data_IF_422700610593
#
_entry.id   IF_422700610593
#
_cell.length_a   1.000
_cell.length_b   1.000
_cell.length_c   1.000
_cell.angle_alpha   90.00
_cell.angle_beta   90.00
_cell.angle_gamma   90.00
#
_symmetry.space_group_name_H-M   'P 1'
#
loop_
_entity.id
_entity.type
_entity.pdbx_description
1 polymer ?
#
# COMPACT_ATOMS: atom_id res chain seq x y z
N UNK A 1 -3.48 8.26 -5.31
CA UNK A 1 -3.30 9.46 -4.33
C UNK A 1 -2.25 10.44 -5.35
N UNK A 2 -2.89 11.67 -5.59
CA UNK A 2 -2.94 12.29 -6.76
C UNK A 2 -1.32 13.15 -6.68
N UNK A 3 -0.84 13.17 -6.08
CA UNK A 3 0.45 13.98 -5.09
C UNK A 3 1.60 12.32 -5.23
N UNK A 4 1.37 11.70 -5.17
CA UNK A 4 2.03 10.19 -5.00
C UNK A 4 3.20 10.27 -6.32
N UNK A 5 4.10 10.92 -6.51
CA UNK A 5 4.99 10.77 -7.77
C UNK A 5 5.62 9.53 -7.83
N UNK A 6 5.93 8.34 -6.64
CA UNK A 6 6.30 7.28 -6.64
C UNK A 6 5.27 5.98 -7.12
N UNK A 7 3.98 6.50 -6.92
CA UNK A 7 3.03 5.65 -7.20
C UNK A 7 3.62 5.65 -9.15
N UNK A 8 3.39 7.17 -9.51
CA UNK A 8 3.23 7.05 -11.01
C UNK A 8 3.96 6.98 -11.43
N UNK A 9 5.37 6.71 -11.06
CA UNK A 9 6.93 6.40 -11.11
C UNK A 9 7.10 4.63 -11.09
N UNK A 10 6.22 4.34 -10.71
CA UNK A 10 6.07 2.65 -10.69
C UNK A 10 4.52 2.11 -11.46
N UNK A 11 4.13 3.57 -12.60
CA UNK A 11 3.10 2.61 -13.60
C UNK A 11 2.13 2.18 -12.62
N UNK A 12 1.70 2.89 -11.67
CA UNK A 12 0.22 1.89 -10.86
C UNK A 12 0.40 1.07 -10.47
N UNK A 13 1.62 0.66 -9.82
CA UNK A 13 1.82 -0.99 -9.40
C UNK A 13 2.28 -0.67 -7.94
N UNK A 14 2.34 0.63 -7.99
CA UNK A 14 2.64 0.81 -6.61
C UNK A 14 1.69 0.73 -5.32
N UNK A 15 2.08 0.54 -4.17
CA UNK A 15 1.03 0.60 -2.91
C UNK A 15 1.58 1.86 -1.91
N UNK A 16 0.83 2.59 -1.93
CA UNK A 16 1.47 3.80 -0.41
C UNK A 16 1.35 3.07 1.08
N UNK A 17 2.08 2.77 1.75
CA UNK A 17 2.04 2.77 3.58
C UNK A 17 1.59 3.89 3.85
N UNK A 18 2.39 4.96 3.23
CA UNK A 18 1.94 6.10 3.96
C UNK A 18 0.44 6.91 3.51
N UNK A 19 -0.09 6.55 2.77
CA UNK A 19 -1.86 6.86 2.52
C UNK A 19 -2.03 5.82 3.40
N UNK A 20 -1.80 4.48 3.65
CA UNK A 20 -2.19 3.88 4.36
C UNK A 20 -2.43 4.22 6.42
N UNK A 21 -1.39 4.67 6.96
CA UNK A 21 -0.72 5.46 7.96
C UNK A 21 -1.75 6.40 7.83
N UNK A 22 -2.38 7.56 7.10
CA UNK A 22 -3.18 8.40 7.29
C UNK A 22 -4.52 8.27 7.29
N UNK A 23 -4.81 6.61 6.36
CA UNK A 23 -6.27 6.54 6.55
C UNK A 23 -6.62 5.48 8.24
N UNK A 24 -5.51 5.24 8.49
CA UNK A 24 -5.34 4.60 10.07
C UNK A 24 -5.81 5.83 11.20
N UNK A 25 -5.43 6.77 11.12
CA UNK A 25 -5.55 8.18 11.55
C UNK A 25 -6.77 8.62 11.30
N UNK A 26 -7.48 9.12 10.10
CA UNK A 26 -8.58 9.01 9.98
C UNK A 26 -9.65 8.18 10.58
N UNK A 27 -9.64 6.84 10.54
CA UNK A 27 -10.27 5.76 10.99
C UNK A 27 -10.62 5.79 12.11
N UNK A 28 -9.21 6.13 13.41
CA UNK A 28 -9.06 6.19 14.72
C UNK A 28 -10.36 7.39 15.37
N UNK A 29 -9.97 8.76 14.47
CA UNK A 29 -11.19 9.71 14.68
C UNK A 29 -11.89 9.22 14.36
N UNK A 30 -12.33 8.54 13.06
CA UNK A 30 -14.04 8.66 13.35
C UNK A 30 -14.61 7.65 14.11
N UNK A 31 -14.06 6.58 14.28
CA UNK A 31 -14.30 5.47 15.60
C UNK A 31 -14.49 6.06 16.50
N UNK A 32 -13.67 6.94 17.12
CA UNK A 32 -14.16 8.07 18.55
C UNK A 32 -15.38 8.78 18.39
N UNK A 33 -15.87 9.42 16.87
CA UNK A 33 -17.05 9.95 16.68
C UNK A 33 -18.26 8.96 16.70
N UNK A 34 -18.11 7.70 16.22
CA UNK A 34 -19.41 6.93 16.26
C UNK A 34 -19.32 6.60 17.39
N UNK A 35 -18.45 6.19 18.62
CA UNK A 35 -18.47 6.23 19.91
C UNK A 35 -19.18 7.03 20.84
N UNK A 36 -19.20 8.41 20.28
CA UNK A 36 -19.75 9.07 20.98
C UNK A 36 -21.15 9.71 20.89
N UNK A 37 -21.32 9.14 19.54
CA UNK A 37 -22.82 9.80 19.26
C UNK A 37 -23.88 9.49 19.75
N UNK A 38 -24.89 9.75 19.54
CA UNK A 38 -26.28 9.96 20.07
C UNK A 38 -27.01 8.93 18.59
N UNK A 39 -26.44 9.05 17.62
CA UNK A 39 -27.09 8.55 16.21
C UNK A 39 -27.44 7.23 16.67
N UNK A 40 -28.20 6.44 15.95
CA UNK A 40 -28.84 4.73 16.15
C UNK A 40 -28.58 4.40 14.69
N UNK A 41 -28.82 5.30 13.60
CA UNK A 41 -28.96 4.86 12.36
C UNK A 41 -28.64 6.11 11.43
N UNK A 42 -28.07 5.91 10.21
CA UNK A 42 -27.66 7.02 9.19
C UNK A 42 -28.45 6.27 7.72
N UNK A 43 -29.08 7.13 7.02
CA UNK A 43 -29.26 6.99 6.07
C UNK A 43 -28.67 7.25 4.90
N UNK A 44 -28.56 6.46 3.97
CA UNK A 44 -27.14 6.57 3.21
C UNK A 44 -28.09 5.57 1.55
N UNK A 45 -27.71 6.31 0.66
CA UNK A 45 -28.08 5.35 -0.87
C UNK A 45 -28.19 4.06 -0.71
N UNK A 46 -29.18 3.35 -1.37
CA UNK A 46 -29.26 2.18 -1.16
C UNK A 46 -27.74 1.27 -1.81
N UNK A 47 -27.61 2.09 -3.53
CA UNK A 47 -26.71 1.69 -4.18
C UNK A 47 -24.84 1.50 -3.25
N UNK A 48 -24.83 2.60 -2.42
CA UNK A 48 -23.91 3.10 -1.32
C UNK A 48 -24.12 2.11 -0.28
N UNK A 49 -25.47 1.47 0.48
CA UNK A 49 -25.29 0.24 1.45
C UNK A 49 -25.16 -0.82 1.08
N UNK A 50 -25.07 -0.91 -0.48
CA UNK A 50 -25.23 -2.49 -0.87
C UNK A 50 -23.31 -2.22 -0.95
N UNK A 51 -22.94 -1.92 -1.62
CA UNK A 51 -21.19 -1.62 -1.22
C UNK A 51 -20.79 -1.79 0.02
N UNK A 52 -21.12 -0.95 1.15
CA UNK A 52 -20.97 -0.89 2.58
C UNK A 52 -21.08 -2.60 2.64
N UNK A 53 -21.81 -3.04 2.48
CA UNK A 53 -21.83 -4.35 3.00
C UNK A 53 -21.17 -5.33 2.25
N UNK A 54 -20.79 -5.54 1.10
CA UNK A 54 -19.95 -6.05 0.50
C UNK A 54 -18.22 -6.43 0.64
N UNK A 55 -18.22 -5.13 0.74
CA UNK A 55 -16.72 -4.48 1.69
C UNK A 55 -16.92 -5.09 3.01
N UNK A 56 -17.80 -4.95 3.85
CA UNK A 56 -18.10 -5.32 5.15
C UNK A 56 -17.77 -7.07 5.28
N UNK A 57 -18.64 -7.46 4.57
CA UNK A 57 -18.54 -9.25 4.40
C UNK A 57 -17.22 -9.34 3.73
N UNK A 58 -16.47 -8.83 2.98
CA UNK A 58 -15.64 -9.28 2.23
C UNK A 58 -14.24 -9.40 3.87
N UNK A 59 -14.31 -8.11 4.37
CA UNK A 59 -13.36 -8.26 5.29
C UNK A 59 -13.52 -9.25 6.77
N UNK A 60 -15.12 -9.12 6.75
CA UNK A 60 -15.19 -9.79 8.36
C UNK A 60 -15.21 -11.53 7.94
N UNK A 61 -15.07 -12.04 6.84
CA UNK A 61 -15.00 -13.56 6.26
C UNK A 61 -13.34 -13.69 6.31
N UNK A 62 -12.81 -12.74 6.16
CA UNK A 62 -11.37 -12.79 6.29
C UNK A 62 -10.24 -12.47 7.74
N UNK A 63 -10.98 -12.22 8.46
CA UNK A 63 -10.53 -11.32 9.80
C UNK A 63 -9.74 -12.39 10.04
N UNK A 64 -9.69 -13.70 10.40
CA UNK A 64 -9.06 -14.68 11.03
C UNK A 64 -7.52 -14.94 10.64
N UNK A 65 -7.64 -14.17 9.11
CA UNK A 65 -5.83 -14.05 8.85
C UNK A 65 -5.08 -13.10 9.02
N UNK A 66 -5.62 -11.91 9.86
CA UNK A 66 -4.93 -11.20 11.10
C UNK A 66 -4.00 -12.16 12.03
N UNK A 67 -4.54 -13.10 12.35
CA UNK A 67 -3.88 -13.61 13.28
C UNK A 67 -2.16 -14.18 12.85
N UNK A 68 -2.14 -13.87 11.45
CA UNK A 68 -0.91 -14.54 10.90
C UNK A 68 -0.40 -13.75 9.69
N UNK A 69 0.27 -14.07 9.21
CA UNK A 69 1.08 -13.60 7.55
C UNK A 69 0.27 -13.73 6.10
N UNK A 70 -0.26 -12.95 5.92
CA UNK A 70 -0.96 -12.93 4.56
C UNK A 70 -0.18 -13.61 3.81
N UNK A 71 -0.52 -14.96 2.84
CA UNK A 71 -0.18 -15.45 1.75
C UNK A 71 -0.20 -14.41 0.84
N UNK A 72 0.44 -14.59 -1.07
CA UNK A 72 0.22 -14.66 -1.99
C UNK A 72 -1.43 -14.46 -2.11
N UNK A 73 -2.27 -15.82 -1.67
CA UNK A 73 -3.37 -16.45 -2.33
C UNK A 73 -3.85 -14.99 -1.40
N UNK A 74 -3.96 -15.48 0.26
CA UNK A 74 -4.85 -14.63 1.05
C UNK A 74 -4.92 -13.07 0.32
N UNK A 75 -4.00 -12.81 0.00
CA UNK A 75 -4.02 -11.44 -0.10
C UNK A 75 -4.52 -10.99 -1.94
N UNK A 76 -4.66 -12.00 -2.81
CA UNK A 76 -5.64 -11.58 -3.88
C UNK A 76 -6.82 -11.87 -3.45
N UNK A 77 -7.55 -13.24 -2.89
CA UNK A 77 -8.53 -13.30 -2.18
C UNK A 77 -9.51 -11.84 -1.45
N UNK A 78 -8.54 -11.33 -0.36
CA UNK A 78 -9.41 -9.87 -0.15
C UNK A 78 -8.99 -9.01 -1.23
N UNK A 79 -8.18 -8.49 -2.03
CA UNK A 79 -8.30 -7.60 -3.06
C UNK A 79 -9.06 -7.74 -3.96
N UNK A 80 -9.32 -9.39 -4.24
CA UNK A 80 -10.69 -9.15 -5.51
C UNK A 80 -12.37 -8.56 -5.10
N UNK A 81 -12.17 -9.44 -3.68
CA UNK A 81 -13.22 -8.96 -2.91
C UNK A 81 -13.95 -7.22 -2.86
N UNK A 82 -12.74 -6.98 -2.63
CA UNK A 82 -12.76 -5.08 -2.56
C UNK A 82 -13.12 -4.81 -3.90
N UNK A 83 -12.19 -5.26 -4.81
CA UNK A 83 -12.16 -4.83 -6.10
C UNK A 83 -13.53 -5.42 -6.44
N UNK A 84 -13.78 -6.27 -6.40
CA UNK A 84 -15.39 -6.56 -7.28
C UNK A 84 -16.64 -6.00 -6.88
N UNK A 85 -16.52 -5.50 -5.56
CA UNK A 85 -17.19 -4.88 -4.67
C UNK A 85 -17.44 -3.01 -5.23
N UNK A 86 -16.23 -2.53 -5.33
CA UNK A 86 -15.91 -1.48 -6.00
C UNK A 86 -16.20 -0.75 -6.85
N UNK A 87 -16.03 -2.25 -8.35
CA UNK A 87 -16.22 -2.47 -9.85
C UNK A 87 -17.75 -2.07 -9.61
N UNK A 88 -18.95 -3.77 -9.13
CA UNK A 88 -19.79 -3.39 -8.98
C UNK A 88 -20.43 -1.93 -9.05
N UNK A 89 -20.54 -1.78 -7.65
CA UNK A 89 -20.65 -0.18 -7.20
C UNK A 89 -20.51 1.08 -8.35
N UNK A 90 -19.88 1.39 -9.45
CA UNK A 90 -18.85 1.84 -9.72
C UNK A 90 -19.95 1.84 -11.09
N UNK A 91 -19.96 0.30 -11.61
CA UNK A 91 -20.76 0.91 -12.94
C UNK A 91 -22.44 0.50 -12.82
N UNK A 92 -22.82 0.10 -11.44
CA UNK A 92 -24.29 0.60 -11.45
C UNK A 92 -24.59 2.13 -11.68
N UNK A 93 -23.38 2.77 -10.90
CA UNK A 93 -23.50 3.93 -11.25
C UNK A 93 -23.81 4.66 -12.37
N UNK A 94 -22.86 3.96 -13.00
CA UNK A 94 -22.45 4.70 -14.41
C UNK A 94 -23.51 4.13 -15.25
N UNK A 95 -23.76 2.32 -15.59
CA UNK A 95 -25.34 2.22 -16.17
C UNK A 95 -27.05 2.75 -15.81
N UNK A 96 -26.86 2.82 -14.24
CA UNK A 96 -28.05 3.13 -14.14
C UNK A 96 -28.58 4.50 -13.64
N UNK A 97 -27.59 5.00 -12.79
CA UNK A 97 -27.27 6.47 -11.74
C UNK A 97 -28.02 6.06 -10.55
N UNK A 98 -27.95 7.39 -9.94
CA UNK A 98 -28.60 6.38 -8.71
C UNK A 98 -29.84 6.66 -8.70
N UNK A 99 -30.22 5.29 -7.56
CA UNK A 99 -31.93 5.05 -7.82
C UNK A 99 -32.96 5.95 -6.82
N UNK A 100 -32.38 7.20 -5.93
CA UNK A 100 -32.85 7.90 -5.01
C UNK A 100 -33.71 7.17 -3.74
N UNK A 101 -33.13 5.83 -3.75
CA UNK A 101 -33.52 5.03 -2.60
C UNK A 101 -32.66 4.85 -1.46
N UNK A 102 -33.10 4.95 -0.44
CA UNK A 102 -32.33 5.38 1.08
C UNK A 102 -32.59 3.67 1.30
N UNK A 103 -31.11 3.78 2.31
CA UNK A 103 -31.39 2.54 3.26
C UNK A 103 -31.18 2.80 4.75
N UNK A 104 -31.28 2.88 5.89
CA UNK A 104 -30.81 2.60 7.31
C UNK A 104 -29.50 1.95 7.16
N UNK A 105 -28.29 2.63 7.95
CA UNK A 105 -27.55 1.34 8.35
C UNK A 105 -27.56 1.83 9.85
N UNK A 106 -27.28 0.61 11.10
CA UNK A 106 -26.97 0.88 12.37
C UNK A 106 -25.67 1.59 12.21
N UNK A 107 -25.61 2.32 13.35
CA UNK A 107 -24.40 3.18 13.77
C UNK A 107 -23.57 1.74 14.37
N UNK A 108 -23.92 1.25 15.04
CA UNK A 108 -23.31 0.00 15.13
C UNK A 108 -22.23 -0.79 14.45
N UNK A 109 -22.96 -1.00 13.06
CA UNK A 109 -22.56 -1.69 11.79
C UNK A 109 -21.06 -0.89 11.54
N UNK A 110 -21.35 0.58 11.31
CA UNK A 110 -20.20 1.34 11.01
C UNK A 110 -19.30 1.43 11.89
N UNK A 111 -19.51 1.00 13.45
CA UNK A 111 -18.51 0.84 14.35
C UNK A 111 -17.99 -0.55 14.82
N UNK A 112 -18.49 -1.13 14.21
CA UNK A 112 -17.72 -2.78 13.77
C UNK A 112 -17.10 -2.79 12.69
N UNK A 113 -17.20 -1.63 11.37
CA UNK A 113 -16.67 -1.85 10.17
C UNK A 113 -15.39 -1.19 10.27
N UNK A 114 -15.44 -0.01 11.26
CA UNK A 114 -14.26 0.88 11.08
C UNK A 114 -13.40 0.04 12.11
N UNK A 115 -13.81 -0.55 13.25
CA UNK A 115 -12.90 -1.70 13.80
C UNK A 115 -12.56 -2.90 13.27
N UNK A 116 -13.30 -3.29 11.96
CA UNK A 116 -12.39 -4.13 10.76
C UNK A 116 -10.89 -3.66 10.21
N UNK A 117 -11.44 -2.30 9.67
CA UNK A 117 -10.64 -1.60 9.05
C UNK A 117 -9.24 -0.97 9.71
N UNK A 118 -10.06 -0.98 11.17
CA UNK A 118 -8.40 -0.59 11.53
C UNK A 118 -7.35 -1.43 11.67
N UNK A 119 -7.88 -2.90 12.31
CA UNK A 119 -7.38 -3.78 12.61
C UNK A 119 -6.48 -4.60 11.31
N UNK A 120 -7.00 -4.28 10.17
CA UNK A 120 -6.16 -5.02 8.67
C UNK A 120 -5.55 -3.08 8.54
N UNK A 121 -5.46 -2.18 8.70
CA UNK A 121 -4.68 -1.41 8.76
C UNK A 121 -3.35 -1.75 9.47
N UNK A 122 -3.74 -1.67 10.97
CA UNK A 122 -2.65 -2.07 12.06
C UNK A 122 -1.48 -3.31 11.41
N UNK A 123 -2.16 -4.44 11.03
CA UNK A 123 -1.67 -5.73 10.45
C UNK A 123 -0.92 -5.32 9.45
N UNK A 124 -1.63 -4.71 8.52
CA UNK A 124 -0.01 -4.21 7.84
C UNK A 124 0.70 -3.58 7.54
N UNK A 125 0.50 -1.80 8.42
CA UNK A 125 1.37 -1.64 9.15
C UNK A 125 2.85 -2.44 9.83
N UNK A 126 2.25 -2.99 10.91
CA UNK A 126 3.22 -4.37 11.35
C UNK A 126 4.06 -4.95 10.03
N UNK A 127 3.18 -5.60 9.34
CA UNK A 127 4.06 -6.63 7.82
C UNK A 127 5.04 -5.13 7.58
N UNK A 128 4.98 -4.29 7.22
CA UNK A 128 5.55 -3.05 6.83
C UNK A 128 7.04 -2.81 7.85
N UNK A 129 7.07 -3.42 8.84
CA UNK A 129 8.46 -2.98 9.75
C UNK A 129 9.32 -3.83 9.18
N UNK A 130 10.39 -3.01 9.22
CA UNK A 130 12.01 -3.82 8.48
C UNK A 130 12.79 -4.29 9.64
N UNK A 131 13.86 -5.10 9.41
CA UNK A 131 14.97 -5.66 10.07
C UNK A 131 15.51 -4.21 11.26
N UNK A 132 15.58 -3.27 10.30
CA UNK A 132 16.23 -2.12 10.67
C UNK A 132 15.81 -1.02 11.43
N UNK A 133 14.28 -1.44 12.34
CA UNK A 133 13.43 -0.59 13.10
C UNK A 133 12.83 0.41 12.43
N UNK A 134 12.98 0.33 11.01
CA UNK A 134 12.16 1.44 10.32
C UNK A 134 10.85 0.49 9.50
N UNK A 135 10.08 1.56 8.23
CA UNK A 135 8.89 1.30 7.77
C UNK A 135 9.49 1.20 6.35
N UNK A 136 8.80 0.44 5.68
CA UNK A 136 8.45 0.49 3.87
C UNK A 136 7.91 1.45 3.89
N UNK A 137 8.25 2.67 2.93
CA UNK A 137 6.93 3.84 2.30
C UNK A 137 5.74 3.04 1.17
N UNK A 138 6.62 2.81 0.83
CA UNK A 138 6.30 2.42 -0.95
C UNK A 138 6.23 0.84 -1.30
N UNK A 139 5.69 0.00 -1.73
CA UNK A 139 5.55 -1.18 -2.52
C UNK A 139 5.42 -1.41 -3.37
N UNK A 140 6.07 -2.39 -4.31
CA UNK A 140 5.27 -3.22 -6.05
C UNK A 140 4.33 -4.45 -5.28
N UNK A 141 3.23 -4.15 -5.91
CA UNK A 141 1.99 -5.23 -6.53
C UNK A 141 2.57 -5.92 -7.79
N UNK A 142 2.62 -7.09 -7.88
CA UNK A 142 2.89 -7.49 -9.03
C UNK A 142 1.59 -8.85 -8.77
N UNK A 143 0.95 -8.95 -10.02
CA UNK A 143 -0.44 -10.25 -10.30
C UNK A 143 0.28 -10.97 -10.89
N UNK A 144 0.63 -12.22 -9.69
CA UNK A 144 1.57 -13.29 -10.34
C UNK A 144 0.37 -13.97 -11.74
N UNK A 145 -0.62 -14.72 -11.21
CA UNK A 145 -1.57 -15.30 -11.90
C UNK A 145 -3.40 -14.80 -11.54
N UNK A 146 -4.01 -15.52 -11.43
CA UNK A 146 -5.57 -15.21 -11.13
C UNK A 146 -5.31 -15.18 -9.79
N UNK A 147 -4.80 -16.25 -8.99
CA UNK A 147 -4.89 -16.73 -7.98
C UNK A 147 -4.08 -15.77 -6.81
N UNK A 148 -2.61 -15.43 -7.63
CA UNK A 148 -1.81 -14.55 -6.00
C UNK A 148 -1.30 -13.74 -7.00
N UNK A 149 -1.26 -12.66 -5.69
CA UNK A 149 -0.75 -11.29 -5.85
C UNK A 149 0.41 -11.37 -4.72
N UNK A 150 1.68 -10.64 -5.08
CA UNK A 150 3.07 -10.34 -4.53
C UNK A 150 2.97 -9.20 -4.41
N UNK A 151 3.99 -8.93 -3.09
CA UNK A 151 4.43 -7.93 -2.75
C UNK A 151 6.02 -7.84 -2.92
N UNK A 152 6.89 -6.74 -3.52
CA UNK A 152 7.97 -6.81 -3.21
C UNK A 152 8.74 -5.44 -2.70
N UNK A 153 9.30 -5.05 -1.86
CA UNK A 153 10.02 -3.88 -0.88
C UNK A 153 10.61 -3.19 -1.80
N UNK A 154 10.55 -1.21 -1.67
CA UNK A 154 11.85 -0.72 -2.24
C UNK A 154 12.69 -0.52 -1.03
N UNK A 155 13.21 0.58 -1.30
CA UNK A 155 14.08 0.83 -0.16
C UNK A 155 13.56 1.90 0.87
N UNK A 156 14.42 2.46 1.85
CA UNK A 156 13.57 2.81 3.37
C UNK A 156 13.36 4.82 1.81
N UNK A 157 12.38 5.20 3.02
CA UNK A 157 12.17 6.52 2.77
C UNK A 157 11.86 6.96 3.80
N UNK A 158 12.24 8.47 4.24
CA UNK A 158 11.70 9.16 5.16
C UNK A 158 10.85 9.23 5.33
N UNK A 159 9.61 9.43 4.12
CA UNK A 159 7.98 9.89 4.72
C UNK A 159 7.48 8.19 4.70
N UNK A 160 7.78 7.04 4.91
CA UNK A 160 7.43 5.72 5.65
C UNK A 160 7.43 6.13 7.32
N UNK A 161 8.36 6.97 7.56
CA UNK A 161 8.47 7.11 9.18
C UNK A 161 7.83 7.83 9.76
N UNK A 162 8.26 8.98 8.80
CA UNK A 162 7.04 10.07 9.50
C UNK A 162 5.77 9.97 9.62
N UNK A 163 5.04 8.86 8.11
CA UNK A 163 3.98 8.62 8.19
C UNK A 163 3.13 7.49 9.68
N UNK A 164 4.24 6.65 10.31
CA UNK A 164 4.18 5.85 10.68
C UNK A 164 4.12 6.55 12.04
N UNK A 165 4.92 7.21 12.27
CA UNK A 165 4.68 8.19 13.68
C UNK A 165 3.42 9.06 13.82
N UNK A 166 3.16 9.61 12.59
CA UNK A 166 2.32 10.17 12.57
C UNK A 166 0.74 9.52 12.83
N UNK A 167 0.89 8.42 12.37
CA UNK A 167 -0.61 7.76 12.29
C UNK A 167 -0.61 7.18 13.69
N UNK A 168 -0.47 7.45 15.31
CA UNK A 168 -0.61 6.73 16.00
C UNK A 168 -0.65 5.32 16.38
N UNK A 169 -0.25 4.59 15.43
CA UNK A 169 -0.17 3.29 16.11
C UNK A 169 1.16 2.84 16.27
N UNK A 170 2.26 3.63 17.01
CA UNK A 170 3.43 3.60 17.80
C UNK A 170 3.50 3.15 19.55
N UNK A 171 3.76 2.39 20.29
CA UNK A 171 4.08 3.11 21.34
C UNK A 171 5.16 3.99 21.67
N UNK A 172 5.30 4.99 23.01
CA UNK A 172 6.34 5.73 22.90
C UNK A 172 7.68 4.93 22.52
N UNK A 173 7.70 3.52 23.51
CA UNK A 173 8.95 2.79 23.32
C UNK A 173 9.57 2.99 21.26
N UNK A 174 8.44 1.83 21.15
CA UNK A 174 8.32 2.51 19.19
C UNK A 174 8.88 3.18 18.66
N UNK A 175 8.44 4.19 18.99
CA UNK A 175 8.39 5.93 18.35
C UNK A 175 10.29 6.00 18.97
N UNK A 176 10.41 6.10 20.11
CA UNK A 176 11.67 6.22 20.14
C UNK A 176 12.71 5.28 19.64
N UNK A 177 12.25 3.96 19.45
CA UNK A 177 13.86 2.81 19.04
C UNK A 177 13.40 3.46 17.13
N UNK A 178 12.27 3.60 16.68
CA UNK A 178 12.58 4.03 14.91
C UNK A 178 13.28 5.22 15.00
N UNK A 179 12.90 6.63 15.61
CA UNK A 179 13.91 7.56 15.78
C UNK A 179 15.18 7.46 16.32
N UNK A 180 15.67 6.61 16.88
CA UNK A 180 16.82 6.03 16.93
C UNK A 180 17.39 5.16 16.13
N UNK A 181 17.02 4.52 15.36
CA UNK A 181 17.41 4.20 13.98
C UNK A 181 17.22 4.85 12.65
N UNK A 182 16.22 5.80 13.01
CA UNK A 182 16.30 7.00 11.83
C UNK A 182 17.66 7.67 12.05
N UNK A 183 17.67 8.13 13.44
CA UNK A 183 19.32 8.72 13.16
C UNK A 183 20.10 7.88 13.08
N UNK A 184 20.61 7.09 13.17
CA UNK A 184 21.95 5.71 12.32
C UNK A 184 21.54 5.26 11.05
N UNK A 185 20.65 5.66 10.32
CA UNK A 185 20.15 4.92 9.13
C UNK A 185 20.93 5.86 8.16
N UNK A 186 20.78 5.39 6.52
CA UNK A 186 21.25 6.52 5.44
C UNK A 186 20.69 7.28 4.69
N UNK A 187 19.50 7.49 5.91
CA UNK A 187 18.64 8.82 5.71
C UNK A 187 19.08 9.78 6.86
N UNK A 188 19.75 10.04 7.36
CA UNK A 188 20.48 11.02 8.44
C UNK A 188 21.87 11.27 7.56
N UNK A 189 22.29 12.77 7.40
CA UNK A 189 23.28 13.29 6.99
C UNK A 189 23.81 13.74 7.96
N UNK A 190 25.06 13.53 8.39
CA UNK A 190 25.49 13.82 9.71
C UNK A 190 26.58 15.36 9.60
N UNK A 191 26.79 15.61 8.17
CA UNK A 191 27.75 16.98 7.81
C UNK A 191 26.33 18.47 7.70
N UNK A 192 24.93 17.63 7.75
CA UNK A 192 24.24 18.66 7.61
C UNK A 192 23.40 18.78 8.52
N UNK A 193 23.18 17.63 9.93
CA UNK A 193 22.60 17.40 10.73
C UNK A 193 21.01 17.28 10.24
N UNK A 194 20.64 16.70 9.39
CA UNK A 194 19.29 16.66 8.72
C UNK A 194 19.18 15.68 8.13
N UNK A 195 17.77 14.94 7.58
CA UNK A 195 17.52 13.92 6.99
C UNK A 195 17.43 13.65 5.28
N UNK A 196 17.58 13.18 4.27
CA UNK A 196 17.39 13.23 3.30
C UNK A 196 15.85 12.24 2.93
N UNK A 197 15.35 12.84 1.73
CA UNK A 197 13.82 11.49 1.62
C UNK A 197 14.17 10.44 1.05
N UNK A 198 15.53 9.83 0.67
CA UNK A 198 15.91 8.83 0.54
C UNK A 198 17.32 8.34 0.53
N UNK A 199 17.80 7.31 0.84
CA UNK A 199 19.41 6.88 0.63
C UNK A 199 20.40 7.38 -1.32
N UNK A 200 20.88 7.97 -0.63
CA UNK A 200 22.32 7.95 -2.08
C UNK A 200 22.36 6.89 -2.27
N UNK A 201 21.76 6.58 -3.76
CA UNK A 201 22.75 5.19 -4.42
C UNK A 201 23.46 5.49 -5.57
N UNK A 202 24.39 4.75 -5.26
CA UNK A 202 25.72 5.03 -6.36
C UNK A 202 25.04 4.12 -7.78
N UNK A 203 24.80 5.01 -8.59
CA UNK A 203 23.59 4.33 -9.16
C UNK A 203 24.76 3.89 -11.33
N UNK A 204 24.98 2.42 -11.09
CA UNK A 204 25.59 2.22 -12.37
C UNK A 204 25.75 2.99 -13.70
N UNK A 205 26.92 3.13 -14.43
CA UNK A 205 27.02 4.26 -15.66
C UNK A 205 25.86 3.39 -16.60
N UNK A 206 26.16 4.04 -17.80
CA UNK A 206 24.98 3.72 -18.51
C UNK A 206 26.12 2.47 -19.84
N UNK A 207 26.69 2.49 -19.27
CA UNK A 207 27.66 1.36 -20.70
C UNK A 207 27.56 0.05 -19.47
N UNK A 208 27.38 0.58 -17.98
CA UNK A 208 27.74 -0.76 -16.62
C UNK A 208 26.17 -1.66 -17.09
N UNK A 209 25.14 -0.78 -17.24
CA UNK A 209 23.65 -1.31 -16.84
C UNK A 209 23.28 -1.72 -18.25
N UNK A 210 23.58 -1.29 -19.61
CA UNK A 210 22.77 -1.53 -20.93
C UNK A 210 23.72 -2.19 -21.44
N UNK A 211 24.66 -3.20 -20.80
CA UNK A 211 25.40 -4.28 -21.21
C UNK A 211 24.25 -5.53 -22.12
N UNK A 212 24.56 -5.94 -23.64
CA UNK A 212 23.98 -7.23 -24.40
C UNK A 212 24.61 -8.03 -23.64
N UNK A 213 24.13 -9.45 -23.00
CA UNK A 213 24.37 -11.19 -22.75
C UNK A 213 24.97 -11.63 -23.92
N UNK A 214 26.15 -12.45 -23.74
CA UNK A 214 26.64 -13.08 -25.10
C UNK A 214 25.75 -13.84 -25.85
N UNK A 215 24.94 -14.34 -24.75
CA UNK A 215 24.01 -15.54 -25.13
C UNK A 215 23.00 -14.79 -26.76
N UNK A 216 22.33 -13.23 -26.29
CA UNK A 216 21.59 -12.14 -27.06
C UNK A 216 22.66 -11.91 -28.18
N UNK A 217 23.94 -11.99 -28.17
CA UNK A 217 25.22 -11.70 -29.45
C UNK A 217 25.03 -13.02 -30.15
N UNK A 218 25.04 -14.25 -29.47
CA UNK A 218 24.97 -15.50 -30.35
C UNK A 218 23.77 -15.79 -31.10
N UNK A 219 22.49 -14.97 -31.01
CA UNK A 219 21.40 -15.14 -31.53
C UNK A 219 20.89 -14.33 -32.19
N UNK A 220 21.86 -13.33 -32.63
CA UNK A 220 21.96 -12.27 -33.51
C UNK A 220 23.14 -12.16 -34.64
N UNK A 221 22.31 -12.25 -35.86
CA UNK A 221 23.52 -12.09 -37.45
C UNK A 221 24.12 -10.83 -37.10
N UNK A 222 23.30 -9.96 -36.72
CA UNK A 222 23.65 -8.30 -37.11
C UNK A 222 24.74 -7.87 -35.87
N UNK A 223 24.56 -8.61 -34.54
CA UNK A 223 25.46 -8.44 -33.39
C UNK A 223 26.81 -8.99 -33.52
N UNK A 224 26.86 -10.18 -33.97
CA UNK A 224 28.03 -11.22 -34.30
C UNK A 224 28.66 -10.15 -35.42
N UNK A 225 27.79 -9.54 -36.62
CA UNK A 225 28.47 -8.95 -37.76
C UNK A 225 29.51 -7.47 -36.94
N UNK A 226 28.80 -6.99 -35.94
CA UNK A 226 29.19 -5.62 -35.14
C UNK A 226 30.28 -5.81 -34.16
N UNK A 227 29.98 -6.79 -33.57
CA UNK A 227 31.57 -7.43 -32.77
C UNK A 227 32.50 -7.81 -34.02
N UNK A 228 32.47 -8.46 -34.92
CA UNK A 228 33.33 -8.89 -36.18
C UNK A 228 33.90 -7.73 -36.90
N UNK A 229 33.34 -6.50 -36.69
CA UNK A 229 33.95 -5.45 -37.41
C UNK A 229 34.22 -4.78 -36.10
N UNK A 230 34.73 -5.32 -34.95
CA UNK A 230 35.29 -4.43 -34.31
C UNK A 230 34.37 -3.16 -32.99
N UNK A 231 33.01 -3.16 -33.50
CA UNK A 231 31.88 -2.36 -32.33
C UNK A 231 31.68 -3.25 -30.84
N UNK A 232 32.74 -3.06 -30.55
CA UNK A 232 31.61 -3.73 -28.86
C UNK A 232 31.15 -2.98 -27.93
N UNK A 233 31.05 -1.85 -28.38
CA UNK A 233 29.75 -0.86 -27.42
C UNK A 233 28.66 -0.81 -28.10
#
# INVERSE_FOLDING_TARGET
PEWNDANNALVGNGISVVTLCYLRRFLTFFHEILQRTAIKEVSISEELATYFHSISETLANNQHLLSGTFSNKDRKKITDGLGMAASQYRLHIYDNSLSGKQKAIPVKDLHHFTQLCLAYSEHTIRANKRQDNLYHSYNLMTVENEQEISVSYLSEMLEGQVAVLSSGYLSSAEALNLLDSLRTSKLYRPDQNSYILYPNKNLKGFLEKNTIPPTAVSNSSILQTLIAEGNTQ
#
